data_IF_941259498234
#
_entry.id   IF_941259498234
#
_cell.length_a   1.000
_cell.length_b   1.000
_cell.length_c   1.000
_cell.angle_alpha   90.00
_cell.angle_beta   90.00
_cell.angle_gamma   90.00
#
_symmetry.space_group_name_H-M   'P 1'
#
loop_
_entity.id
_entity.type
_entity.pdbx_description
1 polymer ?
#
# COMPACT_ATOMS: atom_id res chain seq x y z
N UNK A 1 -3.46 60.70 10.90
CA UNK A 1 -4.85 60.20 10.95
C UNK A 1 -5.02 60.31 9.58
N UNK A 2 -5.07 58.92 9.25
CA UNK A 2 -5.32 58.28 7.84
C UNK A 2 -5.45 56.40 8.04
N UNK A 3 -6.61 55.97 7.54
CA UNK A 3 -6.87 54.63 6.84
C UNK A 3 -6.36 53.37 7.65
N UNK A 4 -6.80 53.08 9.11
CA UNK A 4 -7.04 51.80 9.11
C UNK A 4 -8.30 51.02 8.49
N UNK A 5 -7.82 49.83 7.03
CA UNK A 5 -8.30 49.39 6.70
C UNK A 5 -8.46 48.15 7.02
N UNK A 6 -9.27 47.96 8.14
CA UNK A 6 -9.44 46.54 8.24
C UNK A 6 -10.71 45.30 7.34
N UNK A 7 -9.88 45.00 6.47
CA UNK A 7 -10.26 44.24 5.67
C UNK A 7 -11.42 43.07 6.03
N UNK A 8 -12.27 43.37 6.57
CA UNK A 8 -13.36 42.27 6.52
C UNK A 8 -13.87 41.59 5.72
N UNK A 9 -12.98 39.80 5.86
CA UNK A 9 -13.04 38.93 4.95
C UNK A 9 -13.10 37.86 5.72
N UNK A 10 -13.69 38.12 6.85
CA UNK A 10 -14.02 36.97 7.85
C UNK A 10 -15.34 36.29 7.99
N UNK A 11 -16.49 36.95 7.32
CA UNK A 11 -17.90 36.46 7.10
C UNK A 11 -18.19 35.47 6.51
N UNK A 12 -17.73 35.63 5.38
CA UNK A 12 -18.85 34.19 4.39
C UNK A 12 -17.86 33.11 4.18
N UNK A 13 -16.65 32.92 4.92
CA UNK A 13 -15.96 31.46 4.88
C UNK A 13 -16.61 30.40 6.43
N UNK A 14 -17.65 31.33 7.00
CA UNK A 14 -18.02 30.51 8.25
C UNK A 14 -19.59 29.98 7.74
N UNK A 15 -20.38 31.18 6.74
CA UNK A 15 -21.66 30.69 6.55
C UNK A 15 -21.18 29.30 5.15
N UNK A 16 -20.55 29.19 4.44
CA UNK A 16 -20.28 27.82 3.55
C UNK A 16 -20.31 26.69 4.04
N UNK A 17 -19.51 26.34 5.33
CA UNK A 17 -20.11 24.87 6.34
C UNK A 17 -20.76 24.94 6.77
N UNK A 18 -22.73 25.77 6.41
CA UNK A 18 -24.13 24.99 6.27
C UNK A 18 -23.73 23.53 4.96
N UNK A 19 -22.67 22.36 6.08
CA UNK A 19 -22.83 21.33 5.73
C UNK A 19 -24.10 20.99 4.88
N UNK A 20 -23.64 20.15 3.47
CA UNK A 20 -24.31 19.41 2.82
C UNK A 20 -24.57 18.12 3.81
N UNK A 21 -25.12 17.63 4.30
CA UNK A 21 -25.05 16.28 5.27
C UNK A 21 -24.61 14.76 4.52
N UNK A 22 -24.55 15.13 3.06
CA UNK A 22 -23.97 13.92 2.32
C UNK A 22 -22.42 13.95 2.55
N UNK A 23 -22.10 15.27 2.61
CA UNK A 23 -20.29 14.94 2.38
C UNK A 23 -19.89 14.51 4.15
N UNK A 24 -20.32 14.66 4.58
CA UNK A 24 -20.36 14.95 5.94
C UNK A 24 -20.61 12.79 5.90
N UNK A 25 -21.12 12.62 5.78
CA UNK A 25 -22.02 10.77 5.62
C UNK A 25 -20.72 10.17 4.95
N UNK A 26 -20.33 11.01 3.41
CA UNK A 26 -19.32 10.03 2.84
C UNK A 26 -18.01 10.33 3.04
N UNK A 27 -17.41 11.05 4.00
CA UNK A 27 -16.49 11.70 4.83
C UNK A 27 -16.45 10.19 5.92
N UNK A 28 -17.25 9.74 7.05
CA UNK A 28 -17.78 9.10 8.06
C UNK A 28 -17.50 7.57 7.29
N UNK A 29 -18.00 7.70 5.86
CA UNK A 29 -18.35 6.21 5.34
C UNK A 29 -16.62 5.86 5.15
N UNK A 30 -16.00 6.65 4.22
CA UNK A 30 -14.84 6.43 3.64
C UNK A 30 -13.52 6.35 5.22
N UNK A 31 -13.88 7.19 6.15
CA UNK A 31 -12.94 6.84 7.59
C UNK A 31 -13.45 5.40 7.91
N UNK A 32 -14.86 5.33 8.04
CA UNK A 32 -15.03 3.79 8.41
C UNK A 32 -14.16 3.12 7.81
N UNK A 33 -13.86 2.85 6.68
CA UNK A 33 -14.04 2.06 5.15
C UNK A 33 -11.84 2.02 5.89
N UNK A 34 -11.39 2.96 5.74
CA UNK A 34 -10.38 3.12 5.67
C UNK A 34 -9.72 2.52 7.28
N UNK A 35 -10.31 2.59 8.17
CA UNK A 35 -9.64 2.09 9.76
C UNK A 35 -10.50 0.54 9.17
N UNK A 36 -11.64 0.16 8.82
CA UNK A 36 -11.22 -1.09 8.36
C UNK A 36 -10.44 -2.04 7.74
N UNK A 37 -10.08 -1.61 6.57
CA UNK A 37 -8.92 -2.02 6.04
C UNK A 37 -7.91 -1.34 6.72
N UNK A 38 -6.92 -1.11 7.38
CA UNK A 38 -6.11 -0.76 8.54
C UNK A 38 -6.69 -2.01 9.33
N UNK A 39 -7.28 -2.27 9.71
CA UNK A 39 -7.37 -3.51 10.81
C UNK A 39 -7.50 -4.94 10.26
N UNK A 40 -8.33 -4.85 8.91
CA UNK A 40 -7.80 -6.07 8.72
C UNK A 40 -6.58 -6.41 7.93
N UNK A 41 -5.88 -5.94 7.53
CA UNK A 41 -4.49 -5.73 7.25
C UNK A 41 -3.60 -5.99 8.67
N UNK A 42 -4.03 -5.60 9.91
CA UNK A 42 -3.31 -5.98 10.93
C UNK A 42 -3.98 -7.54 11.34
N UNK A 43 -5.03 -7.82 11.63
CA UNK A 43 -5.52 -9.03 11.69
C UNK A 43 -4.99 -10.04 10.51
N UNK A 44 -5.11 -9.88 9.24
CA UNK A 44 -4.17 -10.85 8.16
C UNK A 44 -3.18 -10.83 8.96
N UNK A 45 -2.39 -10.14 8.89
CA UNK A 45 -0.42 -10.35 9.03
C UNK A 45 -0.56 -11.02 10.50
N UNK A 46 -1.55 -10.90 11.65
CA UNK A 46 -1.15 -11.62 12.69
C UNK A 46 -1.45 -13.23 12.41
N UNK A 47 -2.64 -13.47 11.93
CA UNK A 47 -3.29 -14.54 11.33
C UNK A 47 -1.91 -15.39 10.46
N UNK A 48 -1.44 -14.28 9.67
CA UNK A 48 0.00 -14.84 8.73
C UNK A 48 1.23 -15.18 9.14
N UNK A 49 1.41 -14.40 10.28
CA UNK A 49 2.86 -14.74 11.34
C UNK A 49 2.39 -16.02 11.96
N UNK A 50 1.53 -15.95 12.72
CA UNK A 50 0.96 -17.36 13.78
C UNK A 50 1.34 -18.85 12.49
N UNK A 51 0.71 -18.32 10.98
CA UNK A 51 0.51 -19.85 10.33
C UNK A 51 1.84 -19.83 9.78
N UNK A 52 3.08 -19.19 9.47
CA UNK A 52 4.56 -19.25 9.40
C UNK A 52 5.21 -19.53 10.56
N UNK A 53 5.04 -18.81 11.64
CA UNK A 53 5.42 -19.55 12.93
C UNK A 53 5.21 -21.06 12.91
N UNK A 54 3.51 -21.45 12.67
CA UNK A 54 3.31 -22.60 12.84
C UNK A 54 4.08 -23.87 11.52
N UNK A 55 4.40 -23.10 10.10
CA UNK A 55 4.98 -23.80 9.13
C UNK A 55 6.36 -24.30 9.79
N UNK A 56 7.24 -23.52 10.51
CA UNK A 56 8.66 -23.69 11.02
C UNK A 56 8.51 -24.57 11.94
N UNK A 57 7.72 -24.36 13.45
CA UNK A 57 8.01 -25.33 14.35
C UNK A 57 7.42 -26.80 13.46
N UNK A 58 6.90 -27.15 12.80
CA UNK A 58 6.47 -28.37 12.03
C UNK A 58 7.89 -28.87 11.01
N UNK A 59 8.25 -27.57 10.52
CA UNK A 59 9.77 -28.19 10.26
C UNK A 59 10.79 -28.94 10.87
N UNK A 60 10.63 -28.00 12.13
CA UNK A 60 11.74 -28.30 13.15
C UNK A 60 11.56 -30.24 13.73
N UNK A 61 10.43 -30.11 13.76
CA UNK A 61 10.06 -31.68 14.40
C UNK A 61 10.32 -32.48 13.07
N UNK A 62 9.81 -32.26 11.74
CA UNK A 62 10.31 -33.00 10.98
C UNK A 62 11.79 -33.32 10.88
N UNK A 63 12.57 -31.97 10.68
CA UNK A 63 14.23 -32.52 10.38
C UNK A 63 14.88 -33.30 11.96
N UNK A 64 13.95 -33.15 12.65
CA UNK A 64 15.08 -33.83 14.20
C UNK A 64 14.47 -35.22 14.71
N UNK A 65 14.14 -35.94 13.35
CA UNK A 65 13.18 -37.16 13.09
C UNK A 65 14.40 -37.96 12.81
N UNK A 66 14.72 -39.30 13.48
CA UNK A 66 15.80 -40.23 13.16
C UNK A 66 15.66 -40.61 11.28
N UNK A 67 14.84 -40.29 10.77
CA UNK A 67 14.48 -40.48 9.30
C UNK A 67 14.09 -38.90 8.40
N UNK A 68 14.45 -38.19 8.24
CA UNK A 68 14.07 -36.71 7.82
C UNK A 68 13.41 -36.99 6.67
N UNK A 69 11.97 -37.07 6.68
CA UNK A 69 11.30 -36.85 5.12
C UNK A 69 11.59 -35.69 4.53
N UNK A 70 12.46 -35.58 3.72
CA UNK A 70 12.93 -34.72 3.41
C UNK A 70 11.79 -33.80 2.16
N UNK A 71 11.00 -35.23 1.79
CA UNK A 71 9.98 -35.10 0.58
C UNK A 71 8.67 -34.13 1.31
N UNK A 72 8.38 -34.42 2.47
CA UNK A 72 7.20 -34.39 3.26
C UNK A 72 8.05 -32.30 3.53
N UNK A 73 8.66 -32.18 3.57
CA UNK A 73 9.87 -30.45 4.40
C UNK A 73 9.32 -29.96 2.94
N UNK A 74 9.73 -30.49 2.05
CA UNK A 74 10.11 -30.14 0.41
C UNK A 74 8.69 -29.36 0.37
N UNK A 75 7.70 -30.19 0.51
CA UNK A 75 6.27 -29.73 0.17
C UNK A 75 5.65 -29.03 0.87
N UNK A 76 5.96 -28.82 2.31
CA UNK A 76 5.62 -27.63 2.94
C UNK A 76 6.17 -26.84 2.87
N UNK A 77 7.27 -26.68 2.62
CA UNK A 77 8.36 -25.44 1.99
C UNK A 77 7.43 -24.70 0.51
N UNK A 78 7.26 -25.07 0.25
CA UNK A 78 6.44 -25.06 -1.45
C UNK A 78 5.13 -24.22 -0.89
N UNK A 79 4.45 -25.10 -0.26
CA UNK A 79 3.47 -24.80 0.55
C UNK A 79 3.27 -23.03 1.14
N UNK A 80 4.73 -23.38 2.03
CA UNK A 80 4.56 -21.50 2.67
C UNK A 80 5.14 -20.67 1.82
N UNK A 81 5.94 -21.58 0.38
CA UNK A 81 6.29 -20.37 -0.24
C UNK A 81 4.76 -19.86 -1.41
N UNK A 82 4.20 -20.52 -1.54
CA UNK A 82 2.66 -20.18 -2.25
C UNK A 82 1.66 -19.08 -1.59
N UNK A 83 1.58 -20.03 -0.23
CA UNK A 83 1.15 -18.66 1.06
C UNK A 83 1.59 -17.46 1.07
N UNK A 84 2.98 -17.46 1.20
CA UNK A 84 3.53 -16.04 1.19
C UNK A 84 3.95 -15.23 0.20
N UNK A 85 3.29 -15.98 -1.31
CA UNK A 85 3.15 -14.96 -2.15
C UNK A 85 1.37 -14.28 -2.52
N UNK A 86 0.74 -15.46 -1.59
CA UNK A 86 -0.76 -14.76 -1.76
C UNK A 86 -1.24 -14.11 -0.59
N UNK A 87 -0.34 -13.89 0.49
CA UNK A 87 -0.31 -13.01 1.62
C UNK A 87 0.09 -11.77 1.00
N UNK A 88 1.42 -11.39 0.44
CA UNK A 88 1.92 -10.92 0.26
C UNK A 88 0.89 -9.50 -0.81
N UNK A 89 -0.01 -10.59 -1.92
CA UNK A 89 -1.06 -10.32 -2.77
C UNK A 89 -2.02 -9.41 -1.77
N UNK A 90 -2.43 -9.87 -0.95
CA UNK A 90 -3.72 -9.75 -0.11
C UNK A 90 -2.94 -8.35 0.98
N UNK A 91 -1.89 -8.62 1.33
CA UNK A 91 -1.31 -6.84 1.84
C UNK A 91 -1.48 -5.88 1.02
N UNK A 92 -0.93 -6.24 -0.48
CA UNK A 92 -1.18 -5.06 -1.32
C UNK A 92 -2.07 -4.44 -1.72
N UNK A 93 -3.48 -5.72 -1.79
CA UNK A 93 -4.42 -5.00 -1.88
C UNK A 93 -5.52 -4.44 -1.04
N UNK A 94 -5.68 -4.70 -0.03
CA UNK A 94 -5.72 -3.92 1.59
C UNK A 94 -5.22 -2.97 1.79
N UNK A 95 -3.78 -2.49 1.09
CA UNK A 95 -3.35 -1.25 1.36
C UNK A 95 -3.43 -0.43 0.27
N UNK A 96 -3.75 -1.03 -0.89
CA UNK A 96 -4.42 0.11 -2.21
C UNK A 96 -6.17 0.72 -1.33
N UNK A 97 -6.44 -0.12 -1.27
CA UNK A 97 -7.88 0.03 -0.60
C UNK A 97 -8.01 1.44 0.71
N UNK A 98 -7.07 1.13 1.29
CA UNK A 98 -6.52 1.66 2.18
C UNK A 98 -6.10 3.40 2.06
N UNK A 99 -5.28 3.55 0.81
CA UNK A 99 -4.88 4.54 0.50
C UNK A 99 -5.90 5.42 -0.66
N UNK A 100 -6.54 4.79 -1.40
CA UNK A 100 -7.66 4.79 -2.14
C UNK A 100 -8.38 5.76 -1.12
N UNK A 101 -9.48 5.46 -0.27
CA UNK A 101 -9.89 6.39 0.88
C UNK A 101 -9.16 7.31 1.45
N UNK A 102 -8.33 7.26 1.98
CA UNK A 102 -7.34 8.50 2.35
C UNK A 102 -7.24 9.62 1.86
N UNK A 103 -7.42 9.22 0.49
CA UNK A 103 -7.31 10.34 -0.60
C UNK A 103 -8.48 10.81 -1.06
N UNK A 104 -9.71 9.88 -0.91
CA UNK A 104 -10.87 10.86 -0.36
C UNK A 104 -11.41 11.80 0.73
N UNK A 105 -10.77 11.35 1.48
CA UNK A 105 -10.53 11.96 3.21
C UNK A 105 -9.71 13.20 3.01
N UNK A 106 -9.11 13.53 1.93
CA UNK A 106 -7.83 14.10 1.80
C UNK A 106 -8.74 15.26 1.34
N UNK A 107 -9.58 14.44 -0.01
CA UNK A 107 -10.30 15.82 -0.54
C UNK A 107 -11.02 16.24 -0.47
N UNK A 108 -11.65 16.09 0.68
CA UNK A 108 -13.05 16.70 1.82
C UNK A 108 -12.29 17.63 2.67
N UNK A 109 -11.19 17.09 3.39
CA UNK A 109 -10.75 18.21 4.03
C UNK A 109 -10.02 18.98 3.12
N UNK A 110 -9.60 18.81 2.16
CA UNK A 110 -9.30 20.40 1.56
C UNK A 110 -10.80 21.29 0.98
N UNK A 111 -11.37 20.55 0.87
CA UNK A 111 -12.35 21.21 0.69
C UNK A 111 -13.46 21.76 1.73
N UNK A 112 -13.59 21.64 3.37
CA UNK A 112 -13.67 21.62 4.02
C UNK A 112 -12.41 22.87 4.89
N UNK A 113 -11.70 23.70 4.68
CA UNK A 113 -10.40 23.89 4.51
C UNK A 113 -9.54 23.73 6.06
N UNK A 114 -9.88 22.27 6.18
CA UNK A 114 -9.21 21.59 7.48
C UNK A 114 -8.31 20.94 7.09
N UNK A 115 -7.10 21.04 6.31
CA UNK A 115 -6.03 21.00 5.41
C UNK A 115 -4.71 20.35 6.67
N UNK A 116 -5.01 21.27 8.08
CA UNK A 116 -4.22 21.47 9.11
C UNK A 116 -4.10 20.22 9.72
N UNK A 117 -5.44 19.83 9.81
CA UNK A 117 -5.34 18.69 10.69
C UNK A 117 -4.90 17.18 10.63
N UNK A 118 -4.55 17.16 8.92
CA UNK A 118 -3.73 16.45 7.95
C UNK A 118 -2.34 16.35 8.24
N UNK A 119 -1.70 17.34 9.09
CA UNK A 119 -0.25 17.78 8.61
C UNK A 119 0.76 16.83 9.23
N UNK A 120 0.10 15.18 9.80
CA UNK A 120 1.17 14.34 9.89
C UNK A 120 0.90 13.05 9.36
N UNK A 121 0.82 13.07 7.86
CA UNK A 121 0.68 11.91 6.52
C UNK A 121 1.78 11.06 7.04
N UNK A 122 2.91 10.80 8.15
CA UNK A 122 4.34 9.73 8.31
C UNK A 122 4.28 8.46 8.95
N UNK A 123 3.13 8.68 9.98
CA UNK A 123 2.56 7.76 10.46
C UNK A 123 2.33 6.62 10.17
N UNK A 124 1.23 6.54 9.50
CA UNK A 124 0.57 5.45 8.57
C UNK A 124 1.66 4.75 7.46
N UNK A 125 2.83 5.34 7.01
CA UNK A 125 3.96 5.25 5.97
C UNK A 125 5.07 3.85 6.63
N UNK A 126 5.24 4.36 8.12
CA UNK A 126 6.16 3.41 8.71
C UNK A 126 5.50 2.46 9.21
N UNK A 127 4.10 2.19 9.00
CA UNK A 127 3.72 1.30 9.53
C UNK A 127 3.66 0.14 8.60
N UNK A 128 3.30 0.47 7.36
CA UNK A 128 3.15 -0.26 5.91
C UNK A 128 4.24 -0.41 5.24
N UNK A 129 5.20 -0.27 5.74
CA UNK A 129 6.92 -0.11 5.29
C UNK A 129 7.21 -1.65 5.75
N UNK A 130 6.86 -1.86 7.31
CA UNK A 130 6.92 -2.68 8.05
C UNK A 130 6.12 -4.11 8.10
N UNK A 131 5.25 -3.99 8.36
CA UNK A 131 4.14 -4.98 7.66
C UNK A 131 4.90 -5.29 6.47
N UNK A 132 4.98 -4.65 5.26
CA UNK A 132 5.89 -4.92 3.98
C UNK A 132 6.47 -5.99 3.89
N UNK A 133 7.81 -5.02 5.00
CA UNK A 133 9.15 -6.18 4.58
C UNK A 133 9.23 -7.21 5.25
N UNK A 134 8.20 -7.49 6.17
CA UNK A 134 7.67 -9.18 6.92
C UNK A 134 7.55 -9.61 5.32
N UNK A 135 6.75 -9.37 4.88
CA UNK A 135 6.14 -10.72 4.16
C UNK A 135 6.95 -10.85 2.51
N UNK A 136 8.40 -9.27 2.54
CA UNK A 136 9.10 -9.53 1.77
C UNK A 136 10.26 -10.83 2.44
N UNK A 137 10.66 -10.27 3.66
CA UNK A 137 11.72 -11.62 4.53
C UNK A 137 10.94 -12.60 4.03
N UNK A 138 9.87 -13.11 4.35
CA UNK A 138 9.22 -14.38 4.34
C UNK A 138 9.15 -15.37 2.71
N UNK A 139 8.73 -14.18 2.09
CA UNK A 139 8.94 -14.84 0.66
C UNK A 139 10.30 -15.35 0.45
N UNK A 140 11.13 -14.51 0.60
CA UNK A 140 12.29 -14.43 0.81
C UNK A 140 13.15 -15.85 1.28
N UNK A 141 12.49 -15.90 2.40
CA UNK A 141 12.78 -17.33 3.52
C UNK A 141 12.32 -18.55 2.54
N UNK A 142 11.16 -18.85 2.55
CA UNK A 142 10.40 -19.84 1.55
C UNK A 142 11.37 -20.07 0.44
N UNK A 143 11.47 -19.12 -0.02
CA UNK A 143 12.03 -19.52 -1.77
C UNK A 143 13.51 -19.71 -1.68
N UNK A 144 14.47 -19.28 -0.91
CA UNK A 144 15.52 -20.25 -0.28
C UNK A 144 15.38 -21.30 0.19
N UNK A 145 14.23 -21.82 1.13
CA UNK A 145 14.16 -23.18 1.88
C UNK A 145 13.55 -23.53 0.22
N UNK A 146 12.90 -23.26 -0.19
CA UNK A 146 12.00 -24.09 -1.42
C UNK A 146 13.97 -24.78 -2.31
N UNK A 147 14.53 -23.53 -2.78
CA UNK A 147 15.79 -24.31 -3.51
C UNK A 147 16.97 -24.94 -2.52
N UNK A 148 16.79 -24.79 -1.38
CA UNK A 148 17.44 -25.55 -0.58
C UNK A 148 16.87 -27.35 -0.31
N UNK A 149 15.40 -27.42 -0.20
CA UNK A 149 15.39 -28.72 -0.35
C UNK A 149 14.84 -29.62 -1.37
N UNK A 150 14.32 -28.77 -2.71
CA UNK A 150 14.61 -28.89 -4.12
C UNK A 150 15.52 -29.64 -4.65
N UNK A 151 16.90 -28.84 -4.08
CA UNK A 151 18.46 -29.34 -4.27
C UNK A 151 18.65 -30.60 -3.60
N UNK A 152 18.14 -30.65 -2.08
CA UNK A 152 18.09 -31.97 -1.75
C UNK A 152 17.28 -33.04 -2.17
N UNK A 153 16.64 -32.93 -2.70
CA UNK A 153 15.30 -33.86 -3.46
C UNK A 153 15.96 -34.43 -4.85
N UNK A 154 17.19 -33.24 -5.28
CA UNK A 154 17.17 -33.43 -6.38
C UNK A 154 17.94 -34.98 -7.18
N UNK A 155 18.30 -35.46 -6.57
CA UNK A 155 19.11 -36.98 -6.61
C UNK A 155 17.60 -38.05 -6.28
N UNK A 156 16.59 -37.55 -5.60
CA UNK A 156 15.65 -38.94 -6.34
C UNK A 156 14.52 -38.49 -6.98
N UNK A 157 14.78 -37.48 -7.57
CA UNK A 157 13.45 -36.97 -8.73
C UNK A 157 14.22 -36.92 -9.99
N UNK A 158 14.01 -38.51 -10.45
CA UNK A 158 14.13 -38.84 -12.20
C UNK A 158 14.04 -37.78 -12.86
N UNK A 159 12.74 -37.29 -13.11
CA UNK A 159 12.06 -35.98 -13.73
C UNK A 159 12.87 -34.84 -14.22
N UNK A 160 13.85 -34.21 -13.43
CA UNK A 160 15.03 -33.39 -12.87
C UNK A 160 16.20 -33.27 -13.05
N UNK A 161 16.94 -34.87 -13.02
CA UNK A 161 18.35 -35.17 -13.36
C UNK A 161 18.59 -34.11 -14.21
N UNK A 162 18.08 -34.42 -15.76
CA UNK A 162 19.12 -33.25 -16.75
C UNK A 162 19.19 -31.40 -16.56
N UNK A 163 18.47 -31.05 -15.97
CA UNK A 163 18.52 -29.66 -15.78
C UNK A 163 17.99 -28.78 -14.84
N UNK A 164 19.08 -28.64 -13.87
CA UNK A 164 18.91 -28.08 -12.45
C UNK A 164 18.29 -26.19 -12.78
N UNK A 165 18.53 -25.69 -13.55
CA UNK A 165 18.74 -24.39 -14.26
C UNK A 165 16.94 -23.62 -14.04
N UNK A 166 16.03 -25.21 -14.47
CA UNK A 166 14.84 -25.09 -14.33
C UNK A 166 13.59 -24.25 -12.86
N UNK A 167 14.30 -25.07 -11.86
CA UNK A 167 13.89 -24.75 -10.50
C UNK A 167 14.39 -23.16 -10.28
N UNK A 168 15.56 -22.62 -10.48
CA UNK A 168 16.25 -21.27 -10.09
C UNK A 168 15.20 -20.43 -11.26
N UNK A 169 15.15 -20.88 -12.44
CA UNK A 169 14.78 -19.83 -13.50
C UNK A 169 13.14 -19.89 -12.92
N UNK A 170 12.13 -20.80 -13.05
CA UNK A 170 11.29 -20.90 -12.09
C UNK A 170 10.45 -20.03 -11.04
N UNK A 171 12.11 -19.88 -10.20
CA UNK A 171 11.86 -19.02 -8.66
C UNK A 171 12.25 -17.44 -9.25
N UNK A 172 13.06 -17.23 -10.23
CA UNK A 172 13.04 -16.04 -11.15
C UNK A 172 12.30 -15.35 -11.58
N UNK A 173 11.77 -16.63 -12.20
CA UNK A 173 10.16 -15.85 -12.96
C UNK A 173 9.27 -15.57 -11.94
N UNK A 174 8.81 -15.89 -10.79
CA UNK A 174 7.89 -16.09 -9.69
C UNK A 174 8.23 -14.42 -9.13
N UNK A 175 9.52 -14.55 -8.82
CA UNK A 175 9.97 -12.92 -8.17
C UNK A 175 10.04 -12.09 -8.88
N UNK A 176 10.38 -12.57 -10.48
CA UNK A 176 10.44 -11.40 -11.00
C UNK A 176 8.63 -10.62 -11.38
N UNK A 177 7.53 -11.65 -11.62
CA UNK A 177 6.24 -11.72 -11.90
C UNK A 177 6.10 -10.51 -10.68
N UNK A 178 6.14 -10.94 -9.49
CA UNK A 178 5.86 -10.38 -8.11
C UNK A 178 6.24 -8.86 -8.26
N UNK A 179 7.81 -8.62 -8.03
CA UNK A 179 8.06 -7.49 -8.02
C UNK A 179 8.32 -6.54 -9.17
N UNK A 180 7.51 -7.00 -10.27
CA UNK A 180 7.36 -6.00 -11.73
C UNK A 180 5.79 -5.57 -11.49
N UNK A 181 5.35 -6.64 -11.13
CA UNK A 181 3.57 -6.24 -10.84
C UNK A 181 3.12 -5.31 -9.59
N UNK A 182 3.74 -5.47 -9.00
CA UNK A 182 4.28 -4.50 -7.32
C UNK A 182 4.77 -3.33 -7.84
N UNK A 183 6.11 -2.91 -8.31
CA UNK A 183 7.19 -1.63 -8.47
C UNK A 183 6.02 -1.14 -9.81
N UNK A 184 5.82 -1.67 -10.90
CA UNK A 184 4.79 -0.81 -11.95
C UNK A 184 3.45 0.13 -11.49
N UNK A 185 2.88 -1.46 -10.42
CA UNK A 185 1.36 -0.47 -10.24
C UNK A 185 1.58 0.48 -9.13
N UNK A 186 2.24 -0.35 -8.10
CA UNK A 186 2.21 0.09 -6.71
C UNK A 186 3.11 1.52 -6.55
N UNK A 187 4.14 1.76 -6.60
CA UNK A 187 4.60 2.76 -6.59
C UNK A 187 5.06 3.80 -7.08
N UNK A 188 4.21 3.14 -8.65
CA UNK A 188 2.90 4.94 -9.51
C UNK A 188 1.97 5.70 -8.94
N UNK A 189 1.16 4.63 -8.25
CA UNK A 189 0.19 5.00 -7.21
C UNK A 189 0.42 5.79 -6.32
N UNK A 190 1.29 5.22 -5.44
CA UNK A 190 1.46 6.16 -4.06
C UNK A 190 2.08 7.07 -4.30
N UNK A 191 3.22 7.24 -5.69
CA UNK A 191 3.75 8.34 -6.22
C UNK A 191 2.75 9.68 -6.60
N UNK A 192 2.01 9.16 -7.03
CA UNK A 192 0.97 9.62 -7.61
C UNK A 192 -0.09 10.56 -6.25
N UNK A 193 -0.74 9.59 -5.44
CA UNK A 193 -1.47 10.11 -4.68
C UNK A 193 -0.51 10.84 -3.19
N UNK A 194 0.53 11.27 -3.42
CA UNK A 194 1.57 12.11 -2.47
C UNK A 194 1.44 13.33 -3.39
N UNK A 195 1.55 13.13 -4.64
CA UNK A 195 2.01 14.34 -5.51
C UNK A 195 0.82 15.35 -5.51
N UNK A 196 -0.24 14.54 -5.26
CA UNK A 196 -1.89 15.16 -5.31
C UNK A 196 -2.11 15.64 -4.18
N UNK A 197 -2.14 14.83 -2.67
CA UNK A 197 -1.98 15.73 -1.29
C UNK A 197 -0.96 16.58 -0.99
N UNK A 198 0.31 16.53 -1.86
CA UNK A 198 0.96 17.80 -1.62
C UNK A 198 0.76 19.20 -2.65
N UNK A 199 -0.07 18.77 -3.62
CA UNK A 199 -0.46 19.45 -4.42
C UNK A 199 -1.37 20.85 -3.82
N UNK A 200 -2.32 19.89 -3.35
CA UNK A 200 -3.42 20.23 -2.46
C UNK A 200 -3.03 21.08 -1.57
N UNK A 201 -2.41 20.41 -0.31
CA UNK A 201 -1.46 21.19 1.26
C UNK A 201 -1.07 22.46 0.18
N UNK A 202 -0.47 22.99 -0.68
CA UNK A 202 0.64 23.72 -1.17
C UNK A 202 -0.80 24.77 -1.66
N UNK A 203 -1.72 24.75 -1.85
CA UNK A 203 -2.67 25.48 -2.67
C UNK A 203 -3.03 26.46 -1.17
N UNK A 204 -2.37 27.82 -0.97
CA UNK A 204 -3.27 28.53 0.07
C UNK A 204 -3.81 29.46 -0.68
N UNK A 205 -4.34 29.52 -1.91
CA UNK A 205 -5.26 30.37 -2.73
C UNK A 205 -5.96 29.65 -2.98
N UNK A 206 -6.77 28.76 -2.79
CA UNK A 206 -7.52 27.35 -2.73
C UNK A 206 -8.06 27.57 -4.36
N UNK A 207 -7.72 27.76 -5.27
CA UNK A 207 -7.88 27.31 -6.34
C UNK A 207 -8.64 26.28 -6.74
N UNK A 208 -8.22 25.27 -6.12
CA UNK A 208 -9.19 24.09 -6.39
C UNK A 208 -10.30 23.60 -5.73
N UNK A 209 -11.09 25.02 -4.90
CA UNK A 209 -12.05 25.34 -4.48
C UNK A 209 -13.79 24.68 -5.30
N UNK A 210 -13.49 25.10 -6.25
CA UNK A 210 -14.42 24.51 -7.59
C UNK A 210 -14.51 23.06 -7.94
N UNK A 211 -15.75 22.94 -7.03
CA UNK A 211 -15.53 20.82 -6.71
C UNK A 211 -15.94 20.28 -7.76
N UNK A 212 -16.99 20.94 -8.92
CA UNK A 212 -17.65 20.35 -10.09
C UNK A 212 -16.43 20.60 -11.51
N UNK A 213 -15.57 21.41 -11.00
CA UNK A 213 -14.69 21.61 -12.16
C UNK A 213 -13.35 20.96 -12.10
N UNK A 214 -12.97 20.72 -10.65
CA UNK A 214 -11.82 19.78 -10.67
C UNK A 214 -11.60 18.63 -10.26
N UNK A 215 -13.05 17.78 -9.33
CA UNK A 215 -12.93 16.79 -8.39
C UNK A 215 -13.92 15.96 -9.35
N UNK A 216 -15.08 15.91 -10.36
CA UNK A 216 -15.88 15.37 -10.99
C UNK A 216 -15.39 14.19 -12.00
N UNK A 217 -14.03 14.85 -12.68
CA UNK A 217 -13.70 14.06 -13.79
C UNK A 217 -12.71 12.98 -13.07
N UNK A 218 -12.77 11.74 -13.89
CA UNK A 218 -11.55 10.61 -12.82
C UNK A 218 -10.29 10.74 -12.99
N UNK A 219 -10.08 11.19 -14.10
CA UNK A 219 -8.64 12.26 -13.98
C UNK A 219 -8.37 12.85 -13.48
N UNK A 220 -8.89 13.39 -12.56
CA UNK A 220 -8.92 14.82 -11.29
C UNK A 220 -7.54 15.13 -11.11
N UNK A 221 -6.94 14.21 -10.62
CA UNK A 221 -5.72 13.78 -9.57
C UNK A 221 -4.31 14.33 -10.90
N UNK A 222 -4.80 13.98 -12.01
CA UNK A 222 -3.18 14.14 -12.42
C UNK A 222 -3.37 15.60 -13.15
N UNK A 223 -5.04 15.78 -13.50
CA UNK A 223 -4.95 17.24 -13.74
C UNK A 223 -4.22 18.06 -12.28
N UNK A 224 -4.87 18.20 -11.64
CA UNK A 224 -4.47 18.41 -10.31
C UNK A 224 -2.66 18.73 -10.17
N UNK A 225 -2.42 17.47 -10.08
CA UNK A 225 -0.98 17.60 -9.94
C UNK A 225 0.02 18.19 -11.29
N UNK A 226 -0.61 18.39 -12.65
CA UNK A 226 0.00 18.72 -13.78
C UNK A 226 -0.43 20.86 -13.25
N UNK A 227 -1.58 21.09 -13.33
CA UNK A 227 -1.65 22.34 -12.48
C UNK A 227 -0.67 22.70 -11.64
N UNK A 228 -0.52 22.30 -10.54
CA UNK A 228 0.49 22.55 -9.22
C UNK A 228 1.67 22.31 -10.06
N UNK A 229 1.79 21.50 -10.59
CA UNK A 229 3.89 21.66 -11.90
C UNK A 229 3.90 23.02 -12.34
N UNK A 230 2.83 23.08 -13.15
CA UNK A 230 2.67 24.58 -14.40
C UNK A 230 2.64 25.77 -13.35
N UNK A 231 2.13 26.05 -12.37
CA UNK A 231 1.97 27.25 -11.31
C UNK A 231 3.64 27.23 -10.47
N UNK A 232 4.11 25.65 -10.34
CA UNK A 232 5.22 26.04 -9.62
C UNK A 232 6.30 26.47 -10.72
N UNK A 233 6.41 26.43 -11.60
CA UNK A 233 7.48 27.20 -12.82
C UNK A 233 7.12 28.50 -13.40
N UNK A 234 6.18 28.90 -13.20
CA UNK A 234 5.57 30.59 -13.18
C UNK A 234 6.20 31.31 -12.28
N UNK A 235 6.52 30.58 -11.01
CA UNK A 235 6.30 31.36 -9.56
C UNK A 235 8.25 31.57 -9.83
N UNK A 236 8.83 30.39 -10.58
CA UNK A 236 10.12 30.54 -10.60
C UNK A 236 10.54 31.69 -11.52
N UNK A 237 9.94 31.98 -12.66
CA UNK A 237 10.90 32.71 -13.65
C UNK A 237 10.11 34.27 -13.08
#
# INVERSE_FOLDING_TARGET
>A
MNTLRKNQKGGDSIQRSDSIPELETIFTEHWKHARHCENERLWFTNIYVAVVAAILVFMRKICCCEQPNSDLTLVLVIFGLVLSVLGFQVMISLSLGYDHHITDIIMIFYYWDRMEFYRHPGKPFLFMSALRYFHEITIVLFAALTLYYGYLAWERLAVFHNQPVWLIGISLIIFAHVEGLYRWRWEEYIKDNWRFARALRKDTERRYEDWDKWFKDPDFRRKIIEDAKKQKKKKEH
#
